data_IF_795752874902
#
_entry.id   IF_795752874902
#
_cell.length_a   1.000
_cell.length_b   1.000
_cell.length_c   1.000
_cell.angle_alpha   90.00
_cell.angle_beta   90.00
_cell.angle_gamma   90.00
#
_symmetry.space_group_name_H-M   'P 1'
#
loop_
_entity.id
_entity.type
_entity.pdbx_description
1 polymer ?
#
# COMPACT_ATOMS: atom_id res chain seq x y z
N UNK A 1 -0.10 -29.44 7.18
CA UNK A 1 -0.21 -27.52 7.00
C UNK A 1 0.61 -26.88 8.26
N UNK A 2 0.35 -27.43 9.48
CA UNK A 2 0.73 -26.57 10.35
C UNK A 2 2.51 -26.42 10.58
N UNK A 3 3.32 -27.50 10.31
CA UNK A 3 4.85 -28.01 10.17
C UNK A 3 4.99 -27.13 9.12
N UNK A 4 4.50 -27.04 7.89
CA UNK A 4 5.01 -26.77 6.79
C UNK A 4 5.05 -24.73 6.88
N UNK A 5 3.56 -24.46 7.53
CA UNK A 5 3.68 -22.92 8.25
C UNK A 5 4.89 -22.38 9.25
N UNK A 6 5.31 -23.36 10.19
CA UNK A 6 6.45 -23.44 10.80
C UNK A 6 7.61 -23.67 10.22
N UNK A 7 7.91 -24.31 9.65
CA UNK A 7 8.85 -24.52 8.58
C UNK A 7 9.06 -22.99 7.96
N UNK A 8 8.20 -22.19 7.03
CA UNK A 8 8.03 -20.93 6.62
C UNK A 8 8.56 -19.82 7.84
N UNK A 9 7.77 -20.01 8.90
CA UNK A 9 8.56 -19.52 9.99
C UNK A 9 10.09 -19.18 10.82
N UNK A 10 11.08 -20.74 10.28
CA UNK A 10 11.68 -20.39 10.92
C UNK A 10 12.74 -20.46 9.91
N UNK A 11 12.40 -20.64 8.25
CA UNK A 11 13.26 -20.32 7.33
C UNK A 11 13.21 -18.67 7.36
N UNK A 12 12.38 -17.99 7.28
CA UNK A 12 12.11 -16.49 7.07
C UNK A 12 12.87 -16.01 8.39
N UNK A 13 13.22 -16.22 9.71
CA UNK A 13 14.14 -16.35 11.07
C UNK A 13 15.28 -16.26 10.86
N UNK A 14 15.66 -17.20 10.27
CA UNK A 14 17.00 -17.15 9.71
C UNK A 14 17.69 -16.79 8.54
N UNK A 15 16.70 -15.56 7.84
CA UNK A 15 16.98 -14.67 7.02
C UNK A 15 17.21 -14.94 5.70
N UNK A 16 16.12 -15.95 5.38
CA UNK A 16 15.80 -16.61 4.47
C UNK A 16 14.96 -15.23 3.50
N UNK A 17 15.16 -15.06 1.91
CA UNK A 17 14.25 -14.62 1.63
C UNK A 17 12.69 -15.15 1.33
N UNK A 18 11.74 -14.54 1.44
CA UNK A 18 10.36 -14.70 1.71
C UNK A 18 9.94 -15.65 0.52
N UNK A 19 10.46 -15.55 -0.36
CA UNK A 19 9.35 -16.11 -1.58
C UNK A 19 10.40 -18.08 -1.43
N UNK A 20 11.15 -17.71 -1.02
CA UNK A 20 12.32 -19.10 -1.12
C UNK A 20 11.43 -19.40 0.18
N UNK A 21 11.46 -19.24 1.44
CA UNK A 21 10.83 -19.72 2.21
C UNK A 21 9.31 -20.25 2.19
N UNK A 22 8.22 -19.88 1.43
CA UNK A 22 6.82 -20.02 1.17
C UNK A 22 7.15 -21.50 -0.10
N UNK A 23 8.23 -21.11 -0.97
CA UNK A 23 8.97 -22.35 -2.06
C UNK A 23 8.93 -23.34 -1.13
N UNK A 24 9.79 -23.52 -0.02
CA UNK A 24 10.12 -24.70 0.66
C UNK A 24 9.37 -25.39 1.43
N UNK A 25 8.57 -24.54 1.95
CA UNK A 25 7.28 -25.13 2.89
C UNK A 25 6.39 -25.22 2.30
N UNK A 26 5.87 -24.86 0.70
CA UNK A 26 5.19 -25.39 -0.09
C UNK A 26 5.62 -26.91 0.07
N UNK A 27 6.93 -27.22 -0.58
CA UNK A 27 7.62 -28.11 -0.96
C UNK A 27 7.44 -29.24 0.16
N UNK A 28 7.26 -28.72 1.07
CA UNK A 28 7.78 -29.46 2.41
C UNK A 28 6.72 -30.31 2.99
N UNK A 29 5.54 -29.49 2.61
CA UNK A 29 4.16 -30.02 2.93
C UNK A 29 3.94 -31.01 2.16
N UNK A 30 4.24 -30.95 0.83
CA UNK A 30 3.91 -32.24 -0.24
C UNK A 30 4.74 -33.41 -0.15
N UNK A 31 5.94 -33.19 0.26
CA UNK A 31 6.73 -34.60 1.02
C UNK A 31 6.21 -34.88 2.10
N UNK A 32 5.74 -34.47 3.36
CA UNK A 32 5.03 -35.04 4.47
C UNK A 32 3.90 -35.45 3.93
N UNK A 33 2.78 -34.87 3.08
CA UNK A 33 1.47 -35.32 2.99
C UNK A 33 1.65 -36.58 1.43
N UNK A 34 2.79 -36.78 1.50
CA UNK A 34 2.74 -37.89 0.22
C UNK A 34 2.37 -37.35 -1.41
N UNK A 35 2.20 -36.14 -1.72
CA UNK A 35 1.72 -35.90 -2.80
C UNK A 35 2.16 -35.39 -4.03
N UNK A 36 1.46 -35.89 -4.97
CA UNK A 36 2.34 -36.28 -6.69
C UNK A 36 3.36 -34.97 -6.62
N UNK A 37 4.11 -34.44 -7.32
CA UNK A 37 5.31 -33.68 -7.67
C UNK A 37 4.69 -32.54 -8.43
N UNK A 38 4.07 -33.56 -9.56
CA UNK A 38 3.13 -33.20 -10.61
C UNK A 38 2.42 -32.21 -10.36
N UNK A 39 1.14 -31.88 -9.37
CA UNK A 39 0.70 -31.11 -8.78
C UNK A 39 1.26 -29.76 -8.33
N UNK A 40 2.40 -30.02 -7.27
CA UNK A 40 3.35 -28.58 -7.10
C UNK A 40 3.33 -28.17 -8.21
N UNK A 41 4.29 -28.25 -9.11
CA UNK A 41 4.47 -27.76 -10.54
C UNK A 41 3.48 -26.97 -11.37
N UNK A 42 2.27 -28.17 -11.49
CA UNK A 42 0.99 -27.38 -11.68
C UNK A 42 0.34 -26.44 -11.43
N UNK A 43 0.56 -26.10 -9.79
CA UNK A 43 0.14 -25.00 -8.85
C UNK A 43 0.60 -24.30 -9.16
N UNK A 44 2.39 -24.24 -9.13
CA UNK A 44 3.17 -22.97 -9.41
C UNK A 44 2.73 -22.21 -10.44
N UNK A 45 2.39 -23.05 -11.68
CA UNK A 45 2.69 -22.95 -12.97
C UNK A 45 1.30 -22.01 -13.78
N UNK A 46 0.03 -22.71 -12.80
CA UNK A 46 -1.38 -22.12 -12.74
C UNK A 46 -1.76 -20.59 -12.56
N UNK A 47 -0.91 -20.91 -11.38
CA UNK A 47 -1.07 -19.04 -10.17
C UNK A 47 -0.46 -18.29 -11.13
N UNK A 48 0.98 -18.31 -12.05
CA UNK A 48 0.98 -17.49 -13.16
C UNK A 48 0.51 -17.26 -14.11
N UNK A 49 -0.58 -18.17 -14.87
CA UNK A 49 -0.53 -17.95 -15.45
C UNK A 49 -1.80 -17.54 -15.85
N UNK A 50 -3.08 -17.04 -14.63
CA UNK A 50 -4.10 -15.98 -14.26
C UNK A 50 -3.66 -14.58 -15.08
N UNK A 51 -5.07 -14.52 -15.79
CA UNK A 51 -5.36 -13.01 -16.38
C UNK A 51 -5.47 -11.98 -15.32
N UNK A 52 -5.76 -12.14 -14.17
CA UNK A 52 -6.07 -11.46 -13.62
C UNK A 52 -4.55 -10.84 -12.67
N UNK A 53 -3.55 -11.81 -12.91
CA UNK A 53 -2.29 -11.37 -12.33
C UNK A 53 -1.57 -10.88 -12.88
N UNK A 54 -1.68 -10.49 -14.40
CA UNK A 54 -1.28 -9.42 -15.38
C UNK A 54 -1.27 -8.24 -14.90
N UNK A 55 -2.65 -7.92 -13.94
CA UNK A 55 -2.54 -6.20 -13.50
C UNK A 55 -1.45 -6.16 -13.13
N UNK A 56 -0.67 -7.12 -12.42
CA UNK A 56 0.23 -6.34 -10.80
C UNK A 56 1.32 -6.27 -11.99
N UNK A 57 2.09 -7.02 -12.78
CA UNK A 57 3.30 -6.36 -13.37
C UNK A 57 3.02 -5.01 -14.19
N UNK A 58 1.75 -4.75 -14.82
CA UNK A 58 1.57 -3.67 -15.69
C UNK A 58 1.46 -2.72 -14.63
N UNK A 59 1.33 -3.00 -13.53
CA UNK A 59 1.00 -1.53 -12.24
C UNK A 59 2.16 -1.58 -11.56
N UNK A 60 3.06 -2.36 -11.65
CA UNK A 60 4.31 -1.67 -10.96
C UNK A 60 5.38 -1.11 -12.24
N UNK A 61 4.75 -2.04 -13.43
CA UNK A 61 5.76 -0.97 -14.89
C UNK A 61 4.63 0.58 -14.75
N UNK A 62 3.62 0.62 -14.51
CA UNK A 62 3.22 1.86 -14.68
C UNK A 62 3.63 3.13 -13.77
N UNK A 63 3.75 2.39 -12.32
CA UNK A 63 3.93 3.14 -10.98
C UNK A 63 5.30 3.92 -11.57
N UNK A 64 6.44 2.72 -11.85
CA UNK A 64 7.89 2.93 -11.99
C UNK A 64 8.23 4.45 -13.55
N UNK A 65 7.33 4.31 -14.29
CA UNK A 65 7.39 5.10 -15.34
C UNK A 65 6.72 6.14 -15.27
N UNK A 66 5.86 6.24 -14.17
CA UNK A 66 5.18 7.39 -13.84
C UNK A 66 5.89 8.50 -12.62
N UNK A 67 6.78 7.24 -12.04
CA UNK A 67 8.17 8.25 -11.09
C UNK A 67 8.97 8.95 -11.97
N UNK A 68 9.31 7.97 -13.18
CA UNK A 68 10.58 8.77 -14.38
C UNK A 68 9.79 9.89 -14.99
N UNK A 69 8.15 10.31 -15.10
CA UNK A 69 7.85 11.07 -15.93
C UNK A 69 8.25 12.70 -15.12
N UNK A 70 8.56 12.88 -13.99
CA UNK A 70 8.74 13.95 -13.64
C UNK A 70 7.42 14.40 -12.67
N UNK A 71 6.35 13.45 -12.92
CA UNK A 71 4.94 14.05 -12.07
C UNK A 71 5.43 14.54 -10.77
N UNK A 72 5.82 13.68 -9.55
CA UNK A 72 6.15 14.19 -8.29
C UNK A 72 7.03 15.49 -8.34
N UNK A 73 7.93 16.00 -9.07
CA UNK A 73 8.34 17.55 -8.94
C UNK A 73 7.05 18.55 -9.15
N UNK A 74 6.01 17.93 -10.01
CA UNK A 74 5.05 18.89 -10.28
C UNK A 74 4.04 19.06 -9.51
N UNK A 75 3.77 17.58 -8.52
CA UNK A 75 2.50 17.31 -7.80
C UNK A 75 3.07 18.43 -6.07
N UNK A 76 4.49 18.06 -6.04
CA UNK A 76 5.24 18.50 -5.12
C UNK A 76 4.95 20.21 -4.98
N UNK A 77 5.16 20.84 -6.04
CA UNK A 77 4.76 22.21 -6.40
C UNK A 77 3.26 22.53 -6.39
N UNK A 78 2.48 22.05 -6.97
CA UNK A 78 1.36 22.23 -6.56
C UNK A 78 0.68 21.58 -4.71
N UNK A 79 1.59 20.78 -4.44
CA UNK A 79 1.13 20.43 -2.88
C UNK A 79 1.67 21.77 -2.01
N UNK A 80 2.85 21.87 -2.13
CA UNK A 80 3.53 23.37 -1.71
C UNK A 80 2.79 24.62 -1.86
N UNK A 81 2.19 24.92 -2.90
CA UNK A 81 1.37 26.33 -3.28
C UNK A 81 0.03 26.34 -2.21
N UNK A 82 -0.93 25.13 -2.63
CA UNK A 82 -1.43 24.79 -1.39
C UNK A 82 -1.41 24.89 -0.06
N UNK A 83 -0.07 24.40 0.75
CA UNK A 83 -0.12 24.23 2.12
C UNK A 83 1.33 25.25 2.75
N UNK A 84 1.62 25.75 1.66
CA UNK A 84 3.00 26.56 2.25
C UNK A 84 2.43 27.98 3.42
N UNK A 85 1.20 28.04 3.80
CA UNK A 85 0.80 28.54 4.42
C UNK A 85 0.65 27.98 5.95
N UNK A 86 0.46 26.84 6.10
CA UNK A 86 -0.27 26.58 7.23
C UNK A 86 1.15 25.64 7.91
N UNK A 87 1.06 25.64 9.45
CA UNK A 87 2.13 25.36 10.25
C UNK A 87 2.45 23.81 10.03
N UNK A 88 3.83 23.87 9.80
CA UNK A 88 4.62 22.34 9.41
C UNK A 88 4.50 22.11 7.59
N UNK A 89 4.41 23.42 7.17
CA UNK A 89 4.53 23.10 6.17
C UNK A 89 5.01 22.36 4.86
N UNK A 90 6.06 21.47 5.23
CA UNK A 90 7.01 20.42 4.64
C UNK A 90 6.32 18.94 4.88
N UNK A 91 5.62 19.02 6.22
CA UNK A 91 4.84 17.99 6.69
C UNK A 91 3.75 17.52 6.14
N UNK A 92 2.42 19.16 5.81
CA UNK A 92 1.66 19.25 5.18
C UNK A 92 1.38 18.64 4.06
N UNK A 93 2.36 19.09 2.85
CA UNK A 93 3.39 18.70 1.35
C UNK A 93 3.29 17.57 1.59
N UNK A 94 4.08 16.69 2.58
CA UNK A 94 4.06 14.80 2.34
C UNK A 94 2.93 14.29 2.56
N UNK A 95 1.28 14.67 3.43
CA UNK A 95 0.64 14.57 3.45
C UNK A 95 -0.43 14.62 2.14
N UNK A 96 0.01 15.79 1.72
CA UNK A 96 -0.67 16.29 0.37
C UNK A 96 -0.16 15.65 -1.08
N UNK A 97 0.92 15.24 -1.33
CA UNK A 97 1.78 14.96 -1.75
C UNK A 97 1.60 13.18 -2.19
N UNK A 98 1.64 12.37 -0.72
CA UNK A 98 1.23 11.26 -0.82
C UNK A 98 -0.26 10.60 -1.87
N UNK A 99 -1.22 12.10 -0.78
CA UNK A 99 -2.50 11.57 -1.11
C UNK A 99 -2.97 11.81 -3.15
N UNK A 100 -1.91 13.01 -3.45
CA UNK A 100 -1.55 12.90 -5.11
C UNK A 100 -1.17 11.74 -5.61
N UNK A 101 0.23 11.07 -5.27
CA UNK A 101 0.55 10.52 -5.78
C UNK A 101 0.15 8.74 -5.21
N UNK A 102 -1.06 8.91 -4.71
CA UNK A 102 -1.77 7.78 -3.88
C UNK A 102 -2.58 6.75 -5.48
N UNK A 103 -2.50 7.52 -6.43
CA UNK A 103 -2.84 7.55 -8.03
C UNK A 103 -2.13 7.25 -9.41
N UNK A 104 -0.81 7.14 -8.47
CA UNK A 104 0.59 6.50 -8.95
C UNK A 104 1.48 5.42 -8.49
N UNK A 105 2.42 5.79 -7.58
CA UNK A 105 3.09 4.59 -7.19
C UNK A 105 2.48 3.77 -6.50
N UNK A 106 1.55 3.43 -5.61
CA UNK A 106 1.10 2.10 -5.03
C UNK A 106 1.71 1.49 -4.00
N UNK A 107 3.01 1.86 -3.80
CA UNK A 107 3.72 1.47 -2.67
C UNK A 107 3.91 2.18 -1.68
N UNK A 108 3.61 1.86 -0.44
CA UNK A 108 4.09 2.39 1.02
C UNK A 108 5.74 3.04 0.85
N UNK A 109 6.19 1.79 0.94
CA UNK A 109 7.79 1.83 1.59
C UNK A 109 8.60 2.83 0.51
N UNK A 110 7.73 2.80 -0.89
CA UNK A 110 9.24 3.01 -2.01
C UNK A 110 8.51 4.92 -1.96
N UNK A 111 7.07 5.63 -1.94
CA UNK A 111 7.19 6.62 -1.31
C UNK A 111 7.69 6.95 -0.27
N UNK A 112 7.49 6.56 0.75
CA UNK A 112 7.94 7.11 2.13
C UNK A 112 9.14 7.53 1.77
N UNK A 113 10.07 6.28 1.13
CA UNK A 113 11.61 6.65 1.22
C UNK A 113 11.80 7.89 0.23
N UNK A 114 10.99 8.09 -0.88
CA UNK A 114 11.30 9.05 -2.45
C UNK A 114 10.90 10.52 -0.86
N UNK A 115 9.75 10.12 -0.50
CA UNK A 115 9.48 11.86 0.34
C UNK A 115 10.04 12.47 1.10
N UNK A 116 11.50 11.31 1.72
CA UNK A 116 12.22 11.34 2.91
C UNK A 116 13.74 11.95 2.08
N UNK A 117 13.66 11.39 1.00
CA UNK A 117 15.09 12.02 -0.10
C UNK A 117 14.71 13.66 -0.63
N UNK A 118 13.56 14.03 -1.29
CA UNK A 118 13.64 15.23 -1.44
C UNK A 118 12.64 15.71 -0.58
N UNK A 119 12.17 15.56 0.69
CA UNK A 119 11.61 16.74 1.32
C UNK A 119 12.47 16.42 2.72
N UNK A 120 13.07 15.44 3.16
CA UNK A 120 14.19 15.58 4.41
C UNK A 120 15.46 17.04 4.40
N UNK A 121 15.77 16.82 3.18
CA UNK A 121 16.80 18.10 3.01
C UNK A 121 16.45 19.40 3.78
N UNK A 122 15.17 19.62 2.63
CA UNK A 122 14.81 20.80 3.14
C UNK A 122 14.26 20.56 4.33
N UNK A 123 13.39 20.09 4.83
CA UNK A 123 13.35 19.67 6.43
C UNK A 123 13.82 20.00 7.47
N UNK A 124 15.30 19.46 7.37
CA UNK A 124 16.24 19.66 7.57
C UNK A 124 17.08 20.89 7.84
N UNK A 125 17.25 21.94 6.46
CA UNK A 125 17.37 22.91 6.17
C UNK A 125 16.46 24.16 7.19
N UNK A 126 15.50 23.92 7.26
CA UNK A 126 14.44 24.61 8.15
C UNK A 126 14.45 24.28 9.40
N UNK A 127 15.06 23.35 10.14
CA UNK A 127 15.21 23.17 11.45
C UNK A 127 14.34 22.19 11.79
N UNK A 128 13.65 21.39 10.83
CA UNK A 128 12.78 20.14 11.97
C UNK A 128 13.48 19.03 12.06
N UNK A 129 13.17 18.42 13.49
CA UNK A 129 14.10 17.31 13.73
C UNK A 129 13.57 15.95 12.94
N UNK A 130 14.50 15.17 12.69
CA UNK A 130 14.82 14.22 11.76
C UNK A 130 13.79 12.67 12.45
N UNK A 131 13.78 13.12 13.44
CA UNK A 131 12.48 11.68 13.85
C UNK A 131 11.63 12.30 13.55
N UNK A 132 10.97 13.49 13.59
CA UNK A 132 9.44 14.17 13.33
C UNK A 132 9.26 14.18 11.82
N UNK A 133 10.39 14.38 11.14
CA UNK A 133 10.24 14.48 9.42
C UNK A 133 10.38 12.91 9.11
N UNK A 134 10.84 11.91 9.62
CA UNK A 134 11.04 10.65 9.06
C UNK A 134 9.75 10.19 9.70
N UNK A 135 9.25 10.09 10.91
CA UNK A 135 7.85 10.19 10.78
C UNK A 135 6.79 10.30 10.31
N UNK A 136 6.60 11.35 9.67
CA UNK A 136 5.59 11.93 9.03
C UNK A 136 5.61 11.46 7.44
N UNK A 137 7.13 11.59 6.95
CA UNK A 137 7.07 11.01 5.34
C UNK A 137 6.74 9.55 5.43
N UNK A 138 7.20 8.52 6.24
CA UNK A 138 7.08 7.16 6.72
C UNK A 138 5.43 7.53 6.56
N UNK A 139 4.87 7.71 7.77
CA UNK A 139 3.47 7.39 7.68
C UNK A 139 2.60 7.98 6.60
N UNK A 140 2.10 9.11 6.05
CA UNK A 140 1.90 9.99 4.85
C UNK A 140 2.13 8.86 3.93
N UNK A 141 3.29 8.41 3.36
CA UNK A 141 3.28 7.04 2.43
C UNK A 141 2.29 6.12 2.56
N UNK A 142 1.54 5.91 3.71
CA UNK A 142 0.74 4.44 3.73
C UNK A 142 -0.60 5.04 3.26
N UNK A 143 -0.76 6.44 3.37
CA UNK A 143 -2.21 6.95 2.00
C UNK A 143 -2.00 6.81 0.38
N UNK A 144 -0.75 6.07 0.35
CA UNK A 144 -0.84 5.92 -1.19
C UNK A 144 -1.34 4.75 -1.35
N UNK A 145 -0.42 3.76 -0.39
CA UNK A 145 -1.21 2.44 -0.37
C UNK A 145 -2.31 1.92 -0.64
N UNK A 146 -3.53 3.13 0.01
CA UNK A 146 -4.43 2.95 0.16
C UNK A 146 -5.31 3.59 -0.67
N UNK A 147 -5.06 4.68 -1.57
CA UNK A 147 -5.87 4.83 -2.12
C UNK A 147 -5.11 5.00 -3.38
N UNK A 148 -6.16 3.98 -4.57
CA UNK A 148 -6.46 3.78 -5.61
C UNK A 148 -5.54 3.99 -6.86
N UNK A 149 -4.67 4.07 -7.92
CA UNK A 149 -4.77 2.38 -7.35
C UNK A 149 -3.58 1.61 -7.14
N UNK A 150 -3.89 1.02 -5.85
CA UNK A 150 -3.13 0.33 -4.81
C UNK A 150 -2.21 -1.14 -5.43
N UNK A 151 -1.11 -1.25 -5.05
CA UNK A 151 -1.19 -2.95 -5.39
C UNK A 151 -1.16 -3.67 -4.94
N UNK A 152 -1.20 -3.47 -3.34
CA UNK A 152 -2.20 -4.52 -2.05
C UNK A 152 -3.33 -4.66 -2.20
N UNK A 153 -4.12 -3.73 -2.45
CA UNK A 153 -5.69 -4.06 -3.18
C UNK A 153 -5.82 -4.91 -4.06
N UNK A 154 -5.02 -4.50 -5.23
CA UNK A 154 -4.92 -5.02 -6.38
C UNK A 154 -4.96 -7.13 -6.25
N UNK A 155 -3.66 -7.49 -5.28
CA UNK A 155 -2.95 -8.65 -5.22
C UNK A 155 -4.48 -9.04 -4.35
N UNK A 156 -4.74 -8.59 -3.52
CA UNK A 156 -6.01 -8.78 -2.37
C UNK A 156 -7.37 -8.95 -2.85
N UNK A 157 -7.57 -8.09 -4.13
CA UNK A 157 -8.92 -8.80 -5.01
C UNK A 157 -8.16 -9.57 -6.07
N UNK A 158 -7.42 -9.76 -6.45
CA UNK A 158 -7.38 -10.60 -7.26
C UNK A 158 -7.07 -12.24 -6.54
N UNK A 159 -6.36 -12.31 -5.57
CA UNK A 159 -6.15 -13.93 -4.68
C UNK A 159 -7.59 -14.30 -3.97
N UNK A 160 -7.96 -12.99 -3.36
CA UNK A 160 -9.27 -12.97 -2.52
C UNK A 160 -10.40 -13.51 -3.95
N UNK A 161 -10.40 -13.30 -5.24
CA UNK A 161 -11.92 -13.40 -5.92
C UNK A 161 -12.61 -12.11 -5.46
N UNK A 162 -12.20 -10.45 -5.42
CA UNK A 162 -12.70 -9.63 -4.82
C UNK A 162 -12.67 -8.95 -5.61
N UNK A 163 -14.21 -7.93 -6.01
CA UNK A 163 -14.13 -6.88 -7.09
C UNK A 163 -12.95 -5.98 -6.82
N UNK A 164 -11.88 -5.47 -7.74
CA UNK A 164 -10.77 -4.52 -7.61
C UNK A 164 -11.28 -3.05 -7.70
N UNK A 165 -12.85 -2.96 -8.73
CA UNK A 165 -13.16 -2.04 -8.79
C UNK A 165 -13.69 -1.36 -7.36
N UNK A 166 -14.73 -2.30 -6.98
CA UNK A 166 -15.36 -2.21 -5.51
C UNK A 166 -14.06 -1.82 -4.52
N UNK A 167 -12.91 -2.59 -4.16
CA UNK A 167 -11.50 -1.96 -3.63
C UNK A 167 -11.27 -0.73 -3.78
N UNK A 168 -11.16 0.04 -5.39
CA UNK A 168 -10.48 0.86 -5.65
C UNK A 168 -11.44 2.11 -5.04
N UNK A 169 -12.91 2.23 -4.90
CA UNK A 169 -13.88 2.73 -4.85
C UNK A 169 -14.09 2.91 -2.99
N UNK A 170 -13.50 2.01 -2.49
CA UNK A 170 -13.40 2.01 -0.62
C UNK A 170 -12.38 2.40 -0.40
N UNK A 171 -11.11 2.54 -0.78
CA UNK A 171 -10.15 3.17 -0.62
C UNK A 171 -9.81 4.97 -0.47
N UNK A 172 -10.54 5.39 -1.47
CA UNK A 172 -11.25 6.94 -0.95
C UNK A 172 -11.40 7.62 0.22
N UNK A 173 -12.64 7.10 0.90
CA UNK A 173 -12.78 7.45 2.16
C UNK A 173 -11.83 7.45 3.08
N UNK A 174 -10.95 6.23 3.34
CA UNK A 174 -9.89 6.19 4.29
C UNK A 174 -9.05 6.60 4.03
N UNK A 175 -8.18 6.52 2.87
CA UNK A 175 -6.96 7.40 2.42
C UNK A 175 -6.97 8.91 2.29
N UNK A 176 -8.38 10.00 2.30
CA UNK A 176 -8.85 11.33 2.32
C UNK A 176 -9.15 11.02 4.15
N UNK A 177 -9.75 10.66 4.33
CA UNK A 177 -9.72 10.54 5.93
C UNK A 177 -8.26 10.34 6.57
N UNK A 178 -7.41 9.72 6.59
CA UNK A 178 -5.75 9.34 6.51
C UNK A 178 -5.25 10.83 6.46
N UNK A 179 -5.36 11.28 5.14
CA UNK A 179 -4.67 12.84 4.34
C UNK A 179 -5.13 14.07 5.87
N UNK A 180 -6.56 14.00 6.29
CA UNK A 180 -7.30 15.28 6.89
C UNK A 180 -6.38 14.89 7.98
N UNK A 181 -6.82 13.97 8.86
CA UNK A 181 -6.34 13.40 10.16
C UNK A 181 -4.73 13.87 10.28
N UNK A 182 -3.84 13.13 9.42
CA UNK A 182 -2.61 13.64 9.17
C UNK A 182 -2.10 15.05 9.31
N UNK A 183 -2.87 15.85 8.62
CA UNK A 183 -2.68 17.06 8.00
C UNK A 183 -3.16 17.81 9.38
N UNK A 184 -3.89 17.48 10.47
CA UNK A 184 -4.70 18.33 11.39
C UNK A 184 -3.60 17.73 12.61
N UNK A 185 -2.98 16.58 12.87
CA UNK A 185 -1.75 16.02 13.48
C UNK A 185 -0.57 16.83 13.61
N UNK A 186 -0.06 17.17 11.98
CA UNK A 186 0.97 17.87 11.51
C UNK A 186 0.90 19.28 12.43
N UNK A 187 -0.41 19.71 12.34
CA UNK A 187 -0.54 21.48 12.73
C UNK A 187 -0.55 21.27 13.75
N UNK A 188 -1.11 20.28 14.62
CA UNK A 188 -0.57 20.56 16.06
C UNK A 188 0.56 20.25 16.72
N UNK A 189 1.27 18.88 15.78
CA UNK A 189 2.71 18.84 16.09
C UNK A 189 3.75 20.08 15.90
N UNK A 190 3.36 20.73 15.26
CA UNK A 190 4.56 21.90 14.12
C UNK A 190 3.96 22.57 15.37
N UNK A 191 2.87 23.44 15.50
CA UNK A 191 2.39 24.40 17.21
C UNK A 191 3.47 24.20 17.82
N UNK A 192 3.44 22.88 18.69
CA UNK A 192 4.37 22.10 19.96
C UNK A 192 5.49 22.10 19.77
N UNK A 193 6.00 22.09 18.50
CA UNK A 193 7.63 22.35 18.37
C UNK A 193 7.57 23.58 18.08
N UNK A 194 7.05 24.26 17.45
CA UNK A 194 7.33 26.02 17.22
C UNK A 194 7.68 25.80 15.45
N UNK A 195 7.53 24.84 14.64
CA UNK A 195 7.75 24.93 13.69
C UNK A 195 7.01 26.06 12.61
N UNK A 196 7.54 27.31 12.20
CA UNK A 196 6.35 28.48 11.88
C UNK A 196 6.17 27.62 10.02
N UNK A 197 4.92 28.48 9.64
CA UNK A 197 4.91 28.34 7.61
C UNK A 197 6.13 29.33 7.56
N UNK A 198 6.47 28.71 6.24
CA UNK A 198 6.81 28.95 5.10
C UNK A 198 6.59 30.82 4.56
N UNK A 199 5.48 30.86 4.41
CA UNK A 199 4.30 31.97 4.12
C UNK A 199 3.47 32.48 4.86
N UNK A 200 3.20 33.90 5.48
CA UNK A 200 2.75 34.23 6.25
C UNK A 200 0.82 34.28 5.89
N UNK A 201 1.04 34.23 4.12
CA UNK A 201 -0.45 34.70 4.02
C UNK A 201 -0.58 32.56 2.88
N UNK A 202 -1.90 32.41 1.91
CA UNK A 202 -2.14 31.75 1.52
C UNK A 202 -1.49 31.93 -0.01
N UNK A 203 -1.02 31.46 -0.89
CA UNK A 203 -0.56 31.52 -2.19
C UNK A 203 -1.53 31.95 -3.32
N UNK A 204 -1.42 33.32 -4.06
CA UNK A 204 -2.92 33.74 -4.92
C UNK A 204 -3.14 32.72 -5.51
N UNK A 205 -4.68 32.91 -5.50
CA UNK A 205 -5.25 31.60 -6.31
C UNK A 205 -4.73 31.54 -8.30
N UNK A 206 -4.26 32.31 -8.53
CA UNK A 206 -3.31 32.43 -10.20
C UNK A 206 -2.20 31.29 -9.83
N UNK A 207 -1.32 31.24 -8.70
CA UNK A 207 -0.43 30.48 -8.21
C UNK A 207 -0.89 28.98 -8.20
N UNK A 208 -1.76 28.71 -7.45
CA UNK A 208 -2.52 27.74 -7.15
C UNK A 208 -3.01 26.91 -8.29
N UNK A 209 -3.69 27.90 -9.20
CA UNK A 209 -4.36 27.55 -10.60
C UNK A 209 -3.26 27.26 -11.74
N UNK A 210 -2.16 27.75 -11.83
CA UNK A 210 -0.82 27.77 -12.24
C UNK A 210 -0.45 26.41 -11.94
N UNK A 211 -0.16 25.86 -11.04
CA UNK A 211 0.52 24.46 -10.45
C UNK A 211 -0.45 23.41 -10.62
N UNK A 212 -1.92 23.55 -10.43
CA UNK A 212 -2.63 22.47 -11.01
C UNK A 212 -2.75 22.55 -12.11
N UNK A 213 -2.80 23.35 -13.06
CA UNK A 213 -2.66 23.29 -14.87
C UNK A 213 -1.86 22.02 -14.78
N UNK A 214 -0.24 22.18 -14.60
CA UNK A 214 0.89 22.17 -15.01
C UNK A 214 0.90 20.45 -14.27
N UNK A 215 0.01 20.35 -13.08
CA UNK A 215 0.02 19.09 -12.85
C UNK A 215 -1.68 18.09 -12.71
N UNK A 216 -2.06 18.57 -14.21
CA UNK A 216 -3.19 18.23 -14.42
C UNK A 216 -3.21 16.58 -15.18
N UNK A 217 -2.15 16.56 -15.99
CA UNK A 217 -2.11 15.14 -16.56
C UNK A 217 -1.54 13.63 -15.08
N UNK A 218 -0.85 14.33 -13.97
CA UNK A 218 -0.92 13.60 -13.20
C UNK A 218 -2.10 13.49 -11.90
N UNK A 219 -3.15 14.68 -11.86
CA UNK A 219 -4.38 14.23 -11.36
C UNK A 219 -5.51 13.61 -11.80
N UNK A 220 -5.45 13.64 -13.13
CA UNK A 220 -6.16 13.10 -14.19
C UNK A 220 -6.26 11.77 -14.37
N UNK A 221 -4.88 11.39 -13.81
CA UNK A 221 -4.98 9.93 -14.16
C UNK A 221 -5.58 8.99 -13.26
N UNK A 222 -5.57 9.10 -12.14
CA UNK A 222 -6.74 8.13 -11.34
C UNK A 222 -7.78 8.43 -11.35
N UNK A 223 -8.16 9.51 -11.78
CA UNK A 223 -9.55 9.96 -12.51
C UNK A 223 -10.15 9.37 -13.56
N UNK A 224 -9.57 9.41 -15.15
CA UNK A 224 -9.84 8.41 -16.02
C UNK A 224 -9.57 7.02 -15.71
N UNK A 225 -8.64 6.43 -14.71
CA UNK A 225 -8.78 4.93 -14.70
C UNK A 225 -9.71 4.56 -13.63
N UNK A 226 -10.33 5.26 -13.34
CA UNK A 226 -11.46 4.84 -11.78
C UNK A 226 -13.11 4.86 -13.09
N UNK A 227 -12.66 6.03 -13.93
CA UNK A 227 -14.05 6.08 -14.59
C UNK A 227 -14.05 5.31 -15.95
N UNK A 228 -12.87 4.68 -16.33
CA UNK A 228 -12.93 3.77 -17.32
C UNK A 228 -13.50 2.19 -16.90
N UNK A 229 -12.74 1.95 -15.40
CA UNK A 229 -13.08 0.73 -14.97
C UNK A 229 -14.28 0.81 -14.64
N UNK A 230 -15.20 2.03 -14.20
CA UNK A 230 -16.62 2.00 -13.59
C UNK A 230 -17.90 1.71 -14.72
N UNK A 231 -17.44 2.20 -16.12
CA UNK A 231 -18.09 2.38 -17.55
C UNK A 231 -18.01 0.95 -18.14
N UNK A 232 -17.41 0.17 -17.54
CA UNK A 232 -17.07 -1.38 -18.18
C UNK A 232 -16.15 -1.17 -19.16
N UNK A 233 -15.44 -0.09 -19.34
CA UNK A 233 -14.62 0.08 -20.91
C UNK A 233 -13.19 -0.48 -20.59
N UNK A 234 -12.72 -0.46 -19.64
CA UNK A 234 -12.01 -1.31 -19.21
C UNK A 234 -12.09 -2.62 -17.65
N UNK A 235 -11.28 -3.69 -18.24
CA UNK A 235 -11.35 -4.80 -16.63
C UNK A 235 -10.06 -3.93 -16.29
N UNK A 236 -9.33 -4.45 -14.74
CA UNK A 236 -8.28 -4.01 -13.99
C UNK A 236 -7.21 -4.42 -14.71
N UNK A 237 -7.16 -5.56 -15.37
CA UNK A 237 -5.91 -5.97 -16.06
C UNK A 237 -5.94 -4.94 -17.19
N UNK A 238 -6.78 -4.49 -17.77
CA UNK A 238 -6.45 -4.07 -19.09
C UNK A 238 -6.33 -2.41 -18.69
N UNK A 239 -6.39 -2.03 -17.44
CA UNK A 239 -6.38 -0.97 -16.74
C UNK A 239 -4.88 -0.78 -16.73
N UNK A 240 -3.98 -1.93 -16.30
CA UNK A 240 -3.04 -1.20 -15.74
C UNK A 240 -1.78 -1.02 -17.01
N UNK A 241 -2.23 -2.03 -18.27
CA UNK A 241 -1.73 -1.36 -19.71
C UNK A 241 -2.33 -0.05 -20.15
N UNK A 242 -3.29 0.26 -19.85
CA UNK A 242 -3.56 1.93 -20.28
C UNK A 242 -2.87 2.54 -19.24
N UNK A 243 -2.58 2.03 -18.03
CA UNK A 243 -2.29 2.96 -17.10
C UNK A 243 -0.18 3.30 -17.58
N UNK A 244 0.22 1.98 -17.86
CA UNK A 244 1.55 2.28 -18.67
C UNK A 244 1.39 2.90 -19.91
N UNK A 245 0.76 2.77 -20.95
CA UNK A 245 0.66 3.78 -21.98
C UNK A 245 0.37 4.89 -21.77
N UNK A 246 -0.48 5.65 -20.81
CA UNK A 246 -0.72 6.93 -20.29
C UNK A 246 0.60 7.48 -19.63
N UNK A 247 0.96 6.66 -18.86
CA UNK A 247 2.97 7.33 -18.24
C UNK A 247 3.80 7.66 -19.43
N UNK A 248 3.69 6.77 -20.42
CA UNK A 248 4.62 6.66 -21.58
C UNK A 248 4.22 7.89 -22.46
N UNK A 249 3.02 8.10 -22.66
CA UNK A 249 2.34 9.75 -23.45
C UNK A 249 2.55 11.02 -22.69
N UNK A 250 2.19 10.69 -21.05
CA UNK A 250 2.10 11.90 -20.83
C UNK A 250 3.79 12.38 -20.50
N UNK A 251 4.74 11.12 -20.04
CA UNK A 251 6.63 11.75 -20.04
C UNK A 251 6.88 12.00 -21.18
N UNK A 252 6.64 11.42 -22.05
CA UNK A 252 7.41 12.02 -23.61
C UNK A 252 7.04 12.95 -24.47
N UNK A 253 5.42 13.36 -24.43
CA UNK A 253 4.54 14.25 -25.09
C UNK A 253 4.09 15.47 -24.49
N UNK A 254 3.72 15.25 -23.06
CA UNK A 254 3.71 16.79 -22.12
C UNK A 254 4.85 16.86 -21.09
N UNK A 255 4.81 16.34 -20.69
CA UNK A 255 6.45 16.32 -19.90
C UNK A 255 7.62 16.92 -20.12
N UNK A 256 8.05 15.86 -21.62
CA UNK A 256 9.27 15.70 -22.32
C UNK A 256 10.37 15.65 -21.38
N UNK A 257 9.88 14.79 -20.21
CA UNK A 257 11.21 14.48 -19.17
C UNK A 257 11.53 12.72 -19.39
N UNK A 258 11.06 12.37 -20.02
CA UNK A 258 11.15 10.73 -20.14
C UNK A 258 12.41 10.45 -21.47
N UNK A 259 13.19 10.38 -21.14
CA UNK A 259 14.76 10.50 -22.05
C UNK A 259 14.94 8.43 -22.21
N UNK A 260 15.00 8.05 -23.42
CA UNK A 260 15.58 6.97 -23.79
C UNK A 260 16.51 5.96 -22.90
N UNK A 261 17.23 6.96 -22.20
CA UNK A 261 18.14 6.23 -20.84
C UNK A 261 17.43 6.08 -19.70
N UNK A 262 16.72 7.02 -19.53
CA UNK A 262 15.58 7.40 -18.26
C UNK A 262 14.34 5.83 -18.34
N UNK A 263 13.94 5.65 -19.62
CA UNK A 263 13.07 4.33 -20.22
C UNK A 263 13.89 3.25 -20.01
N UNK A 264 14.96 3.29 -20.57
CA UNK A 264 15.69 1.64 -20.34
C UNK A 264 15.94 1.06 -19.00
N UNK A 265 16.19 2.69 -18.26
CA UNK A 265 16.73 2.14 -16.44
C UNK A 265 15.37 2.06 -16.12
N UNK A 266 14.16 2.57 -16.15
CA UNK A 266 12.71 2.33 -15.46
C UNK A 266 12.59 0.89 -15.87
N UNK A 267 12.59 0.44 -17.58
CA UNK A 267 12.82 -1.19 -17.29
C UNK A 267 13.10 -1.78 -16.71
N UNK A 268 14.47 -1.61 -16.43
CA UNK A 268 15.25 -2.75 -15.88
C UNK A 268 15.27 -2.88 -14.23
N UNK A 269 14.63 -1.80 -14.02
CA UNK A 269 14.13 -1.59 -12.77
C UNK A 269 12.77 -2.54 -12.05
N UNK A 270 11.60 -2.10 -13.28
CA UNK A 270 10.63 -3.00 -13.07
C UNK A 270 10.39 -4.11 -13.33
N UNK A 271 11.60 -4.62 -14.50
CA UNK A 271 11.73 -6.17 -14.19
C UNK A 271 12.28 -6.61 -12.94
N UNK A 272 13.07 -6.22 -12.22
CA UNK A 272 13.48 -6.43 -10.76
C UNK A 272 12.18 -6.56 -10.06
N UNK A 273 11.63 -5.76 -9.98
CA UNK A 273 10.41 -5.65 -9.24
C UNK A 273 9.11 -6.81 -9.53
N UNK A 274 9.08 -6.90 -10.67
CA UNK A 274 8.02 -8.03 -11.12
C UNK A 274 8.30 -9.53 -10.91
N UNK A 275 9.94 -9.64 -11.16
CA UNK A 275 10.64 -10.82 -10.90
C UNK A 275 10.74 -11.39 -9.61
N UNK A 276 10.91 -10.41 -8.23
CA UNK A 276 10.20 -10.90 -6.98
C UNK A 276 8.70 -11.24 -7.12
N UNK A 277 8.38 -10.63 -7.37
CA UNK A 277 6.24 -10.71 -7.16
C UNK A 277 6.23 -11.97 -7.46
N UNK A 278 6.70 -12.34 -9.04
CA UNK A 278 6.34 -13.22 -9.47
C UNK A 278 6.71 -14.49 -8.97
N UNK A 279 8.08 -14.93 -8.63
CA UNK A 279 8.03 -15.84 -7.81
C UNK A 279 7.93 -16.23 -6.45
N UNK A 280 7.22 -15.22 -5.77
CA UNK A 280 6.31 -14.95 -4.64
C UNK A 280 4.86 -15.79 -4.80
N UNK A 281 4.27 -15.14 -5.81
CA UNK A 281 3.22 -15.46 -6.03
C UNK A 281 2.92 -17.00 -6.39
N UNK A 282 4.18 -17.35 -7.72
CA UNK A 282 4.30 -18.89 -8.28
C UNK A 282 4.33 -19.78 -6.91
N UNK A 283 4.85 -19.86 -5.94
CA UNK A 283 5.38 -20.03 -5.24
C UNK A 283 4.02 -20.05 -3.28
N UNK A 284 3.21 -18.91 -3.92
CA UNK A 284 2.10 -18.74 -2.58
C UNK A 284 1.13 -19.43 -3.40
N UNK A 285 0.63 -20.11 -4.44
CA UNK A 285 -0.32 -20.69 -5.17
C UNK A 285 0.11 -22.12 -4.48
N UNK A 286 1.10 -23.26 -4.45
CA UNK A 286 1.32 -24.15 -3.98
C UNK A 286 1.40 -24.20 -2.32
N UNK A 287 1.93 -22.76 -1.40
CA UNK A 287 1.36 -23.01 -0.14
C UNK A 287 -0.23 -22.69 -0.10
N UNK A 288 -0.71 -21.96 -0.49
CA UNK A 288 -2.44 -22.04 -0.71
C UNK A 288 -2.73 -22.97 -0.92
N UNK A 289 -2.62 -24.12 -1.82
CA UNK A 289 -3.14 -25.15 -2.25
C UNK A 289 -3.13 -26.32 -0.98
N UNK A 290 -1.82 -26.00 -0.01
CA UNK A 290 -1.78 -26.98 1.07
C UNK A 290 -2.86 -26.64 2.38
N UNK A 291 -2.82 -24.84 2.17
CA UNK A 291 -3.77 -24.45 3.48
C UNK A 291 -5.51 -24.90 3.04
N UNK A 292 -5.85 -25.08 1.89
CA UNK A 292 -6.83 -25.67 1.18
C UNK A 292 -7.01 -27.18 1.71
N UNK A 293 -5.90 -27.64 1.40
CA UNK A 293 -6.29 -29.12 1.25
C UNK A 293 -6.46 -29.83 3.06
N UNK A 294 -5.26 -29.25 3.55
CA UNK A 294 -5.75 -29.20 4.93
C UNK A 294 -6.95 -28.51 5.73
N UNK A 295 -7.83 -27.96 4.99
CA UNK A 295 -8.78 -27.09 5.46
C UNK A 295 -8.50 -26.43 6.98
N UNK A 296 -7.39 -25.63 6.45
CA UNK A 296 -6.77 -24.02 7.74
C UNK A 296 -7.59 -23.56 7.84
N UNK A 297 -8.22 -23.21 6.93
CA UNK A 297 -9.51 -21.84 7.03
C UNK A 297 -10.61 -22.26 8.08
N UNK A 298 -10.72 -23.58 7.99
CA UNK A 298 -11.90 -23.96 8.90
C UNK A 298 -11.68 -24.23 10.13
N UNK A 299 -10.23 -24.61 10.84
CA UNK A 299 -9.65 -24.99 11.66
C UNK A 299 -9.31 -23.24 12.61
N UNK A 300 -8.85 -22.40 11.68
CA UNK A 300 -8.62 -20.83 11.94
C UNK A 300 -9.92 -20.09 12.58
N UNK A 301 -11.06 -20.48 11.91
CA UNK A 301 -12.41 -20.16 11.76
C UNK A 301 -12.83 -20.71 13.21
N UNK A 302 -12.67 -21.92 13.17
CA UNK A 302 -13.16 -22.66 14.73
C UNK A 302 -12.59 -22.08 15.44
N UNK A 303 -11.22 -21.79 15.73
CA UNK A 303 -10.29 -21.74 16.60
C UNK A 303 -10.83 -20.07 17.02
N UNK A 304 -11.43 -19.44 15.82
CA UNK A 304 -11.10 -18.02 16.66
C UNK A 304 -13.17 -17.72 16.89
N UNK A 305 -14.04 -18.33 16.74
CA UNK A 305 -15.31 -18.21 16.50
C UNK A 305 -16.00 -19.41 18.04
N UNK A 306 -14.47 -20.44 18.83
CA UNK A 306 -14.31 -20.51 19.86
C UNK A 306 -13.86 -19.23 21.01
N UNK A 307 -13.23 -18.40 20.67
CA UNK A 307 -12.99 -17.15 21.51
C UNK A 307 -14.06 -16.54 21.83
N UNK A 308 -14.72 -15.74 20.39
CA UNK A 308 -16.51 -15.20 20.70
C UNK A 308 -16.66 -15.03 19.98
N UNK A 309 -18.29 -14.82 19.79
CA UNK A 309 -19.41 -14.64 18.71
C UNK A 309 -19.41 -13.31 17.60
N UNK A 310 -18.71 -12.23 18.61
CA UNK A 310 -18.77 -10.79 18.37
C UNK A 310 -17.74 -10.47 17.42
N UNK A 311 -18.08 -10.47 16.14
CA UNK A 311 -17.50 -9.65 14.62
C UNK A 311 -16.42 -9.13 14.63
N UNK A 312 -16.65 -8.00 15.56
CA UNK A 312 -15.50 -6.67 15.77
C UNK A 312 -14.60 -7.16 16.62
N UNK A 313 -15.14 -7.90 17.85
CA UNK A 313 -13.72 -8.23 18.84
C UNK A 313 -12.57 -8.96 17.93
N UNK A 314 -13.49 -9.87 16.94
CA UNK A 314 -12.84 -11.09 16.03
C UNK A 314 -12.01 -10.34 15.35
N UNK A 315 -12.28 -9.18 14.74
CA UNK A 315 -11.66 -8.14 13.28
C UNK A 315 -10.44 -7.72 14.40
N UNK A 316 -10.95 -6.89 15.44
CA UNK A 316 -9.89 -6.78 16.73
C UNK A 316 -8.26 -7.57 16.24
N UNK A 317 -8.99 -8.91 16.98
CA UNK A 317 -7.71 -9.44 16.84
C UNK A 317 -7.18 -10.20 15.96
N UNK A 318 -7.45 -9.72 14.65
CA UNK A 318 -7.28 -10.55 13.42
C UNK A 318 -6.59 -9.01 12.91
N UNK A 319 -7.12 -8.30 13.46
CA UNK A 319 -6.08 -6.30 12.95
C UNK A 319 -4.87 -6.32 13.99
N UNK A 320 -4.65 -7.01 15.24
CA UNK A 320 -3.47 -6.73 15.65
C UNK A 320 -2.68 -8.09 15.28
N UNK A 321 -3.03 -9.14 15.05
CA UNK A 321 -2.14 -10.23 14.25
C UNK A 321 -1.69 -9.67 12.76
N UNK A 322 -2.36 -9.34 12.10
CA UNK A 322 -2.15 -8.59 10.35
C UNK A 322 -0.80 -7.48 11.13
N UNK A 323 -1.03 -6.49 11.70
CA UNK A 323 -0.30 -4.99 12.78
C UNK A 323 1.08 -6.37 12.65
N UNK A 324 1.31 -7.31 13.45
CA UNK A 324 2.53 -8.45 14.32
C UNK A 324 3.16 -8.46 13.04
N UNK A 325 2.46 -9.40 11.58
CA UNK A 325 3.13 -9.61 10.20
C UNK A 325 3.54 -8.82 9.78
N UNK A 326 2.76 -7.37 9.53
CA UNK A 326 3.29 -6.15 9.18
C UNK A 326 4.77 -5.77 9.44
N UNK A 327 4.96 -5.84 10.85
CA UNK A 327 6.45 -5.49 11.37
C UNK A 327 7.34 -6.35 10.97
N UNK A 328 7.24 -6.93 10.33
CA UNK A 328 8.13 -8.42 10.11
C UNK A 328 7.89 -8.73 8.45
N UNK A 329 7.45 -8.26 7.76
CA UNK A 329 7.13 -8.78 6.31
C UNK A 329 6.07 -7.35 5.13
N UNK A 330 6.37 -7.96 4.04
CA UNK A 330 6.33 -6.93 3.31
C UNK A 330 4.87 -6.92 2.89
N UNK A 331 3.77 -5.65 3.03
CA UNK A 331 2.66 -5.94 2.57
C UNK A 331 2.11 -6.53 1.24
N UNK A 332 2.92 -6.57 0.27
CA UNK A 332 2.66 -8.06 -0.54
C UNK A 332 2.87 -8.93 -0.13
N UNK A 333 3.40 -9.40 0.15
CA UNK A 333 3.80 -11.12 0.87
C UNK A 333 2.51 -11.25 1.62
N UNK A 334 2.63 -10.51 2.50
CA UNK A 334 1.26 -10.65 3.47
C UNK A 334 -0.25 -10.73 3.01
N UNK A 335 -0.31 -10.14 1.95
CA UNK A 335 -1.53 -10.16 1.31
C UNK A 335 -1.55 -11.59 0.50
N UNK A 336 -0.64 -12.06 -0.01
CA UNK A 336 -0.51 -13.36 -0.87
C UNK A 336 -1.02 -14.20 -0.29
N UNK A 337 -0.10 -14.11 1.04
CA UNK A 337 -0.50 -15.32 1.98
C UNK A 337 -1.56 -15.66 2.85
N UNK A 338 -2.13 -14.65 3.55
CA UNK A 338 -3.03 -14.19 4.50
C UNK A 338 -4.03 -14.48 3.89
N UNK A 339 -4.18 -13.72 3.09
CA UNK A 339 -5.85 -13.59 1.78
C UNK A 339 -6.72 -14.76 1.92
N UNK A 340 -6.15 -15.73 1.21
CA UNK A 340 -6.65 -16.96 1.47
C UNK A 340 -6.67 -17.43 2.04
N UNK A 341 -6.33 -17.54 3.36
CA UNK A 341 -6.40 -18.00 5.03
C UNK A 341 -7.84 -16.98 5.63
N UNK A 342 -7.56 -15.93 5.92
CA UNK A 342 -8.21 -14.77 6.42
C UNK A 342 -9.71 -14.60 5.78
N UNK A 343 -9.85 -14.60 4.78
CA UNK A 343 -10.80 -13.82 4.05
C UNK A 343 -11.96 -14.90 3.92
N UNK A 344 -11.80 -16.47 3.30
CA UNK A 344 -12.96 -16.77 3.92
C UNK A 344 -13.73 -17.11 5.45
N UNK A 345 -12.45 -16.81 6.66
CA UNK A 345 -12.76 -16.89 8.11
C UNK A 345 -13.63 -15.76 8.36
N UNK A 346 -13.61 -14.00 7.74
CA UNK A 346 -13.85 -13.33 7.76
C UNK A 346 -15.56 -13.42 6.99
N UNK A 347 -15.70 -13.77 5.57
CA UNK A 347 -16.45 -14.27 5.44
C UNK A 347 -17.72 -14.71 6.19
N UNK A 348 -17.35 -15.92 6.32
CA UNK A 348 -18.03 -16.86 7.47
C UNK A 348 -18.71 -15.98 8.59
N UNK A 349 -18.23 -15.20 9.44
CA UNK A 349 -18.85 -14.09 10.51
C UNK A 349 -19.27 -12.92 9.65
N UNK A 350 -19.80 -13.12 8.44
CA UNK A 350 -20.72 -11.53 8.28
C UNK A 350 -19.50 -10.41 7.87
N UNK A 351 -18.55 -10.09 7.75
CA UNK A 351 -17.70 -9.40 7.67
C UNK A 351 -17.98 -9.28 5.68
N UNK A 352 -17.99 -8.05 5.51
CA UNK A 352 -18.07 -7.72 4.14
C UNK A 352 -16.22 -7.92 3.74
N UNK A 353 -15.86 -8.75 2.50
CA UNK A 353 -15.13 -8.62 1.91
C UNK A 353 -13.72 -7.36 1.54
N UNK A 354 -14.68 -6.36 0.85
CA UNK A 354 -14.16 -4.97 0.55
C UNK A 354 -13.93 -4.51 1.42
N UNK A 355 -14.91 -4.24 2.84
CA UNK A 355 -14.39 -3.64 4.68
C UNK A 355 -13.20 -4.34 4.96
N UNK A 356 -13.24 -6.24 4.81
CA UNK A 356 -12.00 -6.59 5.29
C UNK A 356 -10.53 -6.36 4.77
N UNK A 357 -10.71 -6.45 3.40
CA UNK A 357 -9.47 -5.77 2.41
C UNK A 357 -8.62 -4.64 2.57
N UNK A 358 -9.91 -3.83 2.60
CA UNK A 358 -9.24 -1.97 3.17
C UNK A 358 -8.77 -2.48 4.71
N UNK A 359 -9.40 -2.90 5.67
CA UNK A 359 -8.75 -3.05 6.86
C UNK A 359 -7.20 -4.07 6.89
N UNK A 360 -7.13 -5.32 6.13
CA UNK A 360 -6.25 -5.62 5.62
C UNK A 360 -5.32 -4.73 5.40
N UNK A 361 -5.14 -4.50 4.58
CA UNK A 361 -4.22 -3.89 3.14
C UNK A 361 -3.82 -2.91 4.77
N UNK A 362 -4.47 -1.68 4.88
CA UNK A 362 -3.90 -0.43 5.63
C UNK A 362 -3.39 -1.09 7.15
N UNK A 363 -4.03 -1.89 7.77
CA UNK A 363 -3.43 -2.68 9.09
C UNK A 363 -1.41 -3.20 8.80
N UNK A 364 -1.70 -4.10 7.66
CA UNK A 364 0.04 -4.20 7.22
C UNK A 364 0.78 -3.32 6.63
N UNK A 365 0.17 -2.79 5.71
CA UNK A 365 0.92 -1.20 5.45
C UNK A 365 0.95 -0.01 6.68
N UNK A 366 0.50 -0.53 7.70
CA UNK A 366 0.84 0.50 8.85
C UNK A 366 2.18 -0.20 10.06
N UNK A 367 1.77 -2.16 9.46
CA UNK A 367 3.14 -2.32 9.88
C UNK A 367 4.34 -2.32 9.46
N UNK A 368 4.21 -1.87 8.62
CA UNK A 368 5.52 -1.51 8.14
C UNK A 368 6.65 -0.40 8.80
N UNK A 369 5.21 0.70 9.21
CA UNK A 369 6.13 1.72 9.95
C UNK A 369 6.24 1.20 10.67
N UNK A 370 5.69 0.01 11.75
CA UNK A 370 5.90 -0.19 13.25
C UNK A 370 7.04 -0.87 14.19
N UNK A 371 7.78 -0.22 14.48
CA UNK A 371 8.77 -1.50 15.82
C UNK A 371 8.14 -2.80 15.84
N UNK A 372 8.63 -3.70 16.08
CA UNK A 372 10.63 -3.86 16.02
C UNK A 372 11.16 -3.82 14.97
N UNK A 373 10.75 -4.22 13.66
CA UNK A 373 11.24 -3.83 12.61
C UNK A 373 10.70 -3.15 11.48
N UNK A 374 9.47 -3.17 11.25
CA UNK A 374 9.52 -2.38 9.96
C UNK A 374 9.90 -1.85 8.72
N UNK A 375 9.81 -2.31 7.93
CA UNK A 375 10.55 -2.12 6.71
C UNK A 375 10.85 -0.40 6.14
N UNK A 376 9.66 -0.40 6.14
CA UNK A 376 9.68 1.51 5.61
C UNK A 376 10.24 1.97 6.44
N UNK A 377 9.69 1.95 8.38
CA UNK A 377 10.40 2.57 9.63
C UNK A 377 11.83 2.78 9.60
N UNK A 378 13.05 1.83 9.15
CA UNK A 378 14.11 1.36 8.85
C UNK A 378 14.63 2.37 7.86
N UNK A 379 13.83 1.78 6.33
CA UNK A 379 14.28 2.55 5.35
C UNK A 379 14.22 4.31 5.59
N UNK A 380 13.33 5.04 5.83
CA UNK A 380 13.04 6.41 6.36
C UNK A 380 13.80 7.23 7.84
N UNK A 381 14.32 6.44 7.94
CA UNK A 381 15.12 6.62 9.48
C UNK A 381 16.50 6.59 9.09
N UNK A 382 16.73 5.45 8.01
CA UNK A 382 17.95 5.35 7.49
C UNK A 382 18.62 7.05 6.58
N UNK A 383 17.85 7.32 5.48
CA UNK A 383 17.63 8.14 4.89
C UNK A 383 17.85 9.11 5.69
N UNK A 384 16.74 9.42 6.99
CA UNK A 384 16.98 10.65 7.35
C UNK A 384 18.43 11.02 9.10
N UNK A 385 18.82 9.73 8.53
CA UNK A 385 19.87 9.68 9.72
C UNK A 385 19.37 9.57 11.13
N UNK A 386 18.37 9.24 11.39
CA UNK A 386 17.79 9.04 12.88
C UNK A 386 17.67 7.87 13.24
N UNK A 387 17.63 7.50 14.55
CA UNK A 387 17.41 6.45 15.35
C UNK A 387 15.57 6.08 15.24
N UNK A 388 15.81 4.86 15.43
CA UNK A 388 14.28 4.16 14.98
C UNK A 388 13.15 4.74 15.85
N UNK A 389 13.82 4.65 17.19
CA UNK A 389 13.02 4.71 18.91
C UNK A 389 13.21 6.14 18.83
N UNK A 390 13.70 7.48 17.84
CA UNK A 390 13.61 8.39 18.13
C UNK A 390 12.32 8.80 16.53
N UNK A 391 12.38 8.02 15.68
CA UNK A 391 11.27 8.41 14.94
C UNK A 391 9.78 7.97 15.22
N UNK A 392 9.76 7.20 16.14
CA UNK A 392 8.48 6.78 16.53
C UNK A 392 8.37 7.39 17.74
N UNK A 393 8.83 7.83 18.71
CA UNK A 393 8.67 8.49 19.81
C UNK A 393 8.44 9.84 19.40
N UNK A 394 8.64 10.52 17.99
CA UNK A 394 8.60 11.88 17.81
C UNK A 394 7.18 11.78 16.91
N UNK A 395 6.91 10.67 16.69
CA UNK A 395 6.07 10.34 15.11
C UNK A 395 4.80 9.82 16.23
N UNK A 396 4.92 9.91 17.40
CA UNK A 396 3.59 8.68 17.99
C UNK A 396 1.99 9.98 17.78
N UNK A 397 1.82 11.28 17.50
CA UNK A 397 0.66 11.43 17.02
C UNK A 397 0.10 10.97 16.06
N UNK A 398 0.97 10.76 14.65
CA UNK A 398 0.56 10.41 13.57
C UNK A 398 0.11 8.90 13.72
N UNK A 399 0.91 7.82 14.66
CA UNK A 399 1.06 6.54 14.51
C UNK A 399 -0.86 6.88 15.24
N UNK A 400 -1.17 7.50 16.17
CA UNK A 400 -2.60 7.29 16.56
C UNK A 400 -3.34 7.63 15.50
N UNK A 401 -3.10 8.16 14.57
CA UNK A 401 -3.88 8.73 13.45
C UNK A 401 -4.60 7.75 12.72
N UNK A 402 -3.18 6.72 12.20
CA UNK A 402 -3.81 5.59 11.47
C UNK A 402 -4.58 4.61 12.29
N UNK A 403 -4.00 4.41 13.97
CA UNK A 403 -4.78 3.55 14.34
C UNK A 403 -5.85 3.95 14.27
N UNK A 404 -6.88 4.89 14.45
CA UNK A 404 -8.12 5.89 15.17
C UNK A 404 -8.62 5.11 13.17
N UNK A 405 -8.14 5.88 11.87
CA UNK A 405 -8.35 5.47 10.85
C UNK A 405 -8.51 3.83 10.65
N UNK A 406 -7.93 3.05 11.37
CA UNK A 406 -8.00 1.58 11.44
C UNK A 406 -9.43 1.37 12.23
N UNK A 407 -9.72 1.72 13.42
CA UNK A 407 -10.90 1.62 14.28
C UNK A 407 -12.12 2.16 13.58
N UNK A 408 -11.74 3.03 12.68
CA UNK A 408 -12.84 3.93 12.00
C UNK A 408 -13.78 3.09 11.31
N UNK A 409 -12.50 2.40 10.23
CA UNK A 409 -12.95 1.19 8.95
C UNK A 409 -13.79 0.05 10.25
N UNK A 410 -13.39 -0.64 11.22
CA UNK A 410 -14.03 -1.49 11.93
C UNK A 410 -15.33 -1.05 12.43
N UNK A 411 -15.43 -0.17 12.93
CA UNK A 411 -16.47 0.40 13.84
C UNK A 411 -17.50 1.07 12.72
N UNK A 412 -17.21 1.75 11.30
CA UNK A 412 -18.47 2.46 10.00
C UNK A 412 -17.94 1.92 9.40
N UNK A 413 -17.74 0.43 8.87
CA UNK A 413 -17.83 -0.41 7.68
C UNK A 413 -19.01 0.32 6.70
N UNK A 414 -20.06 1.00 7.22
CA UNK A 414 -20.90 1.80 6.34
C UNK A 414 -20.27 3.15 5.14
N UNK A 415 -19.45 3.72 5.75
CA UNK A 415 -19.03 4.59 5.71
C UNK A 415 -17.32 4.39 4.75
N UNK A 416 -16.93 3.13 4.45
CA UNK A 416 -16.27 2.66 3.56
C UNK A 416 -16.67 2.02 2.41
N UNK A 417 -18.13 1.57 2.72
CA UNK A 417 -18.95 0.68 1.29
C UNK A 417 -19.54 2.14 1.38
N UNK A 418 -19.54 3.46 1.43
CA UNK A 418 -20.35 4.48 0.66
C UNK A 418 -20.40 4.65 -0.66
N UNK A 419 -19.20 4.75 -1.25
CA UNK A 419 -18.57 5.21 -2.84
C UNK A 419 -18.73 3.62 -3.26
N UNK A 420 -18.23 2.92 -2.83
CA UNK A 420 -18.39 1.30 -3.85
C UNK A 420 -20.30 1.11 -3.72
N UNK A 421 -20.83 1.11 -2.89
CA UNK A 421 -22.86 0.79 -3.16
C UNK A 421 -23.11 2.32 -4.13
N UNK A 422 -22.76 3.65 -4.07
CA UNK A 422 -22.68 5.19 -4.68
C UNK A 422 -22.59 4.04 -6.19
N UNK A 423 -21.19 4.01 -6.51
CA UNK A 423 -20.95 3.12 -7.91
C UNK A 423 -21.47 2.26 -8.41
N UNK A 424 -21.46 1.22 -7.73
CA UNK A 424 -21.64 -0.03 -8.12
C UNK A 424 -23.33 -0.66 -7.80
N UNK A 425 -23.92 -0.08 -7.02
CA UNK A 425 -25.05 -0.85 -6.23
C UNK A 425 -24.80 -1.01 -5.03
N UNK A 426 -25.67 -1.36 -3.96
CA UNK A 426 -25.27 -2.20 -3.08
C UNK A 426 -25.43 -3.69 -2.78
#
# INVERSE_FOLDING_TARGET
MFIAIGIFFVFLLLGMPVAFSIGLSGFSFFMIRDLPMTVLVQKSISTSQSFTMLAIPLFILAGNLMNSCGITKRLMRFANACTGHMYGNIGQVSCLMSTLMGGVSGSAVADASMECRILGPEMTRLGYDRGWSAAINGLSGLIVATIPPSMGLIIYGTVGEVSIGRLFMAGWVPGILMCVLLMLAVTWSARRFGYKPEHDHPAPLSEILKALLDSIWAILFPVLLIVLIRFGIMSPTESGSFACAYALLVGTVFYHELTWESLLQTLRDSVKDITVITIILAFSGVFGYGIVFDNITVTIANALLGITSNSAILLLLVVVFLLICGMFMETTVIALILTPILLPVMRSIGVNEVVFGMIMMTTVTFGVMTPPVGTALYAVSDIMECPIEETFKKGWPFYLVIVGVILFMIFFPQAVLFLPNLVYGA
#
